data_IF_153618702293
#
_entry.id   IF_153618702293
#
_cell.length_a   1.000
_cell.length_b   1.000
_cell.length_c   1.000
_cell.angle_alpha   90.00
_cell.angle_beta   90.00
_cell.angle_gamma   90.00
#
_symmetry.space_group_name_H-M   'P 1'
#
loop_
_entity.id
_entity.type
_entity.pdbx_description
1 polymer ?
#
# COMPACT_ATOMS: atom_id res chain seq x y z
N UNK A 1 -45.74 4.26 -23.42
CA UNK A 1 -44.06 3.70 -23.56
C UNK A 1 -42.98 4.17 -23.22
N UNK A 2 -42.37 4.38 -22.32
CA UNK A 2 -40.98 5.13 -21.74
C UNK A 2 -39.82 4.53 -22.46
N UNK A 3 -39.35 4.63 -23.68
CA UNK A 3 -37.83 4.14 -24.07
C UNK A 3 -36.95 4.30 -22.58
N UNK A 4 -36.29 3.31 -22.37
CA UNK A 4 -35.07 3.18 -21.89
C UNK A 4 -33.73 3.37 -22.87
N UNK A 5 -32.90 3.81 -22.08
CA UNK A 5 -31.02 4.12 -22.77
C UNK A 5 -29.87 4.56 -22.17
N UNK A 6 -29.94 4.20 -21.10
CA UNK A 6 -28.34 4.99 -20.61
C UNK A 6 -26.98 4.31 -21.54
N UNK A 7 -26.36 5.19 -21.86
CA UNK A 7 -24.65 5.28 -22.55
C UNK A 7 -24.01 6.23 -21.52
N UNK A 8 -22.93 5.64 -20.98
CA UNK A 8 -21.77 4.70 -20.95
C UNK A 8 -20.41 5.19 -21.28
N UNK A 9 -20.05 5.22 -19.83
CA UNK A 9 -18.39 5.96 -19.51
C UNK A 9 -17.53 5.08 -19.82
N UNK A 10 -17.15 5.93 -21.18
CA UNK A 10 -16.08 5.10 -22.02
C UNK A 10 -14.78 5.62 -21.38
N UNK A 11 -14.32 6.93 -20.55
CA UNK A 11 -13.45 7.04 -20.40
C UNK A 11 -12.48 6.98 -18.83
N UNK A 12 -13.05 6.01 -18.25
CA UNK A 12 -12.31 4.95 -16.87
C UNK A 12 -11.42 3.84 -16.59
N UNK A 13 -11.67 3.47 -18.36
CA UNK A 13 -10.87 2.46 -18.57
C UNK A 13 -9.42 2.43 -18.41
N UNK A 14 -8.68 2.91 -18.58
CA UNK A 14 -7.52 3.42 -18.75
C UNK A 14 -6.60 3.46 -17.83
N UNK A 15 -7.52 3.72 -16.85
CA UNK A 15 -6.56 4.00 -15.19
C UNK A 15 -6.34 2.73 -14.16
N UNK A 16 -7.28 1.84 -14.14
CA UNK A 16 -7.75 0.97 -13.43
C UNK A 16 -6.86 -0.21 -13.56
N UNK A 17 -6.13 -0.51 -14.67
CA UNK A 17 -5.63 -1.55 -14.99
C UNK A 17 -3.58 -1.14 -14.34
N UNK A 18 -3.20 -0.37 -13.38
CA UNK A 18 -2.06 0.55 -13.01
C UNK A 18 -1.48 -0.86 -12.07
N UNK A 19 -2.49 -1.44 -11.38
CA UNK A 19 -1.58 -1.90 -10.07
C UNK A 19 -2.56 -3.79 -9.58
N UNK A 20 -1.46 -4.41 -10.18
CA UNK A 20 -1.61 -5.70 -10.10
C UNK A 20 -0.30 -6.15 -10.29
N UNK A 21 1.20 -5.60 -10.30
CA UNK A 21 2.37 -6.16 -10.80
C UNK A 21 3.23 -6.35 -9.59
N UNK A 22 3.74 -7.08 -9.51
CA UNK A 22 4.43 -7.92 -8.52
C UNK A 22 6.23 -6.92 -8.92
N UNK A 23 6.25 -6.39 -9.82
CA UNK A 23 7.41 -5.43 -10.51
C UNK A 23 7.56 -4.06 -9.66
N UNK A 24 6.18 -3.58 -9.41
CA UNK A 24 6.00 -2.32 -8.75
C UNK A 24 6.78 -2.52 -7.13
N UNK A 25 6.66 -3.12 -6.77
CA UNK A 25 6.90 -3.37 -5.14
C UNK A 25 8.44 -3.07 -5.18
N UNK A 26 8.84 -4.32 -6.09
CA UNK A 26 10.24 -4.42 -6.03
C UNK A 26 10.83 -2.81 -6.21
N UNK A 27 10.12 -2.39 -7.38
CA UNK A 27 10.87 -1.19 -8.10
C UNK A 27 10.99 0.21 -7.33
N UNK A 28 9.75 0.39 -6.30
CA UNK A 28 9.64 1.01 -5.23
C UNK A 28 10.25 0.79 -4.14
N UNK A 29 10.88 -0.41 -3.61
CA UNK A 29 11.80 -0.94 -2.37
C UNK A 29 12.99 -0.61 -3.30
N UNK A 30 13.43 -0.98 -4.38
CA UNK A 30 14.59 -0.64 -4.92
C UNK A 30 14.93 1.13 -4.84
N UNK A 31 13.53 1.84 -5.26
CA UNK A 31 13.69 3.43 -4.96
C UNK A 31 14.30 3.89 -3.62
N UNK A 32 13.33 3.34 -2.55
CA UNK A 32 13.51 3.35 -1.22
C UNK A 32 15.32 3.23 -0.71
N UNK A 33 15.37 2.18 -0.94
CA UNK A 33 16.99 1.63 -0.57
C UNK A 33 17.96 2.93 -1.45
N UNK A 34 17.66 2.94 -2.33
CA UNK A 34 18.63 4.19 -2.96
C UNK A 34 18.13 5.35 -2.18
N UNK A 35 17.65 6.01 -1.85
CA UNK A 35 17.27 7.10 -1.27
C UNK A 35 17.71 7.06 0.31
N UNK A 36 17.41 6.04 0.99
CA UNK A 36 17.94 5.48 2.20
C UNK A 36 19.92 5.88 2.00
N UNK A 37 20.31 5.14 0.98
CA UNK A 37 21.71 4.91 1.28
C UNK A 37 22.15 6.63 0.57
N UNK A 38 21.65 7.29 0.23
CA UNK A 38 21.89 8.72 -0.39
C UNK A 38 21.68 9.90 1.05
N UNK A 39 20.98 9.45 2.18
CA UNK A 39 20.68 10.25 3.00
C UNK A 39 21.46 9.80 4.03
N UNK A 40 22.68 10.45 4.68
CA UNK A 40 24.04 9.86 5.53
C UNK A 40 23.79 10.58 6.79
N UNK A 41 22.66 11.94 6.53
CA UNK A 41 22.90 12.99 8.18
C UNK A 41 21.91 12.65 8.68
N UNK A 42 22.68 12.90 10.06
CA UNK A 42 21.63 13.26 11.24
C UNK A 42 20.53 12.20 11.45
N UNK A 43 20.47 10.94 11.75
CA UNK A 43 19.19 10.00 12.17
C UNK A 43 18.82 10.49 13.42
N UNK A 44 16.87 10.41 12.91
CA UNK A 44 16.16 10.93 14.00
C UNK A 44 15.42 9.69 14.13
N UNK A 45 15.47 9.30 15.55
CA UNK A 45 14.77 7.86 15.57
C UNK A 45 13.57 8.16 16.06
N UNK A 46 12.66 7.53 15.15
CA UNK A 46 11.32 7.20 15.57
C UNK A 46 11.12 6.13 17.45
N UNK A 47 9.95 7.01 17.90
CA UNK A 47 9.63 6.44 19.09
C UNK A 47 9.36 4.74 19.19
N UNK A 48 9.02 4.16 18.36
CA UNK A 48 8.82 3.06 17.93
C UNK A 48 8.89 2.64 16.47
N UNK A 49 9.37 1.42 15.95
CA UNK A 49 9.46 0.98 14.59
C UNK A 49 7.70 0.90 14.13
N UNK A 50 7.57 0.96 12.47
CA UNK A 50 6.50 1.02 11.85
C UNK A 50 6.41 0.12 11.05
N UNK A 51 5.24 -0.49 10.34
CA UNK A 51 5.71 -1.36 9.28
C UNK A 51 4.52 -1.25 8.35
N UNK A 52 5.16 -0.26 7.12
CA UNK A 52 4.14 -0.10 6.38
C UNK A 52 3.46 -1.26 5.18
N UNK A 53 1.87 -1.65 4.77
CA UNK A 53 1.78 -2.78 4.37
C UNK A 53 1.24 -2.15 2.88
N UNK A 54 0.70 -2.93 2.05
CA UNK A 54 -0.16 -3.49 1.43
C UNK A 54 -0.99 -4.08 1.28
N UNK A 55 -2.62 -3.86 1.26
CA UNK A 55 -3.67 -4.77 0.84
C UNK A 55 -4.01 -4.46 -0.72
N UNK A 56 -4.40 -5.72 -1.21
CA UNK A 56 -4.81 -5.69 -2.51
C UNK A 56 -5.88 -7.26 -2.71
N UNK A 57 -7.18 -6.77 -2.73
CA UNK A 57 -8.33 -7.47 -2.64
C UNK A 57 -8.66 -8.09 -4.27
N UNK A 58 -8.61 -9.22 -4.98
CA UNK A 58 -9.34 -9.66 -5.89
C UNK A 58 -10.40 -9.63 -6.02
N UNK A 59 -11.33 -9.16 -5.10
CA UNK A 59 -12.51 -9.82 -5.21
C UNK A 59 -13.27 -8.70 -4.27
N UNK A 60 -14.68 -8.61 -4.52
CA UNK A 60 -15.22 -8.33 -3.03
C UNK A 60 -16.15 -8.12 -2.14
N UNK A 61 -16.20 -9.74 -2.46
CA UNK A 61 -16.13 -10.88 -1.12
C UNK A 61 -14.92 -11.32 -1.01
N UNK A 62 -13.99 -11.21 -0.60
CA UNK A 62 -12.76 -11.46 -0.18
C UNK A 62 -12.78 -11.95 1.42
N UNK A 63 -12.84 -13.48 1.67
CA UNK A 63 -12.29 -14.34 2.72
C UNK A 63 -11.28 -13.73 3.09
N UNK A 64 -11.28 -13.91 4.89
CA UNK A 64 -9.99 -13.91 5.36
C UNK A 64 -8.51 -14.17 5.32
N UNK A 65 -8.79 -15.14 4.27
CA UNK A 65 -7.71 -16.12 3.68
C UNK A 65 -7.19 -14.99 2.69
N UNK A 66 -7.81 -14.87 1.68
CA UNK A 66 -7.82 -14.16 0.62
C UNK A 66 -7.18 -12.36 0.93
N UNK A 67 -7.65 -12.02 1.90
CA UNK A 67 -7.78 -10.67 3.07
C UNK A 67 -5.72 -10.96 3.15
N UNK A 68 -5.76 -12.42 3.78
CA UNK A 68 -3.80 -12.57 4.53
C UNK A 68 -3.55 -12.85 3.34
N UNK A 69 -3.98 -13.17 2.08
CA UNK A 69 -2.72 -13.83 0.63
C UNK A 69 -2.89 -12.36 0.20
N UNK A 70 -3.85 -11.35 0.19
CA UNK A 70 -3.51 -10.08 -0.37
C UNK A 70 -2.51 -9.14 0.05
N UNK A 71 -2.20 -9.24 1.24
CA UNK A 71 -1.05 -8.22 2.75
C UNK A 71 0.16 -8.33 2.09
N UNK A 72 0.80 -7.42 1.72
CA UNK A 72 2.37 -7.49 1.20
C UNK A 72 2.88 -6.90 2.35
N UNK A 73 3.94 -7.18 2.55
CA UNK A 73 4.70 -6.21 3.72
C UNK A 73 5.65 -5.16 2.63
N UNK A 74 5.78 -3.58 2.86
CA UNK A 74 6.22 -3.07 2.20
C UNK A 74 7.91 -3.00 2.58
N UNK A 75 7.87 -2.20 3.61
CA UNK A 75 8.77 -1.68 4.51
C UNK A 75 8.93 -1.51 6.07
N UNK A 76 9.92 -1.58 6.72
CA UNK A 76 9.77 -1.34 8.35
C UNK A 76 10.68 -0.42 8.54
N UNK A 77 10.29 0.73 9.49
CA UNK A 77 10.96 2.10 9.27
C UNK A 77 10.83 2.41 11.05
N UNK A 78 12.22 2.95 11.25
CA UNK A 78 12.66 3.10 12.85
C UNK A 78 13.73 4.47 12.85
N UNK A 79 13.49 5.91 12.03
CA UNK A 79 13.74 6.74 11.81
C UNK A 79 12.51 7.94 11.05
N UNK A 80 12.83 9.04 11.37
CA UNK A 80 11.67 9.62 10.76
C UNK A 80 12.36 9.88 9.26
N UNK A 81 14.03 9.71 8.96
CA UNK A 81 14.01 9.58 7.57
C UNK A 81 13.51 8.61 6.60
N UNK A 82 13.58 7.61 7.58
CA UNK A 82 12.89 6.37 6.50
C UNK A 82 11.54 6.61 6.20
N UNK A 83 11.07 7.09 7.39
CA UNK A 83 9.18 7.34 7.11
C UNK A 83 9.18 8.27 5.84
N UNK A 84 9.84 9.20 5.57
CA UNK A 84 10.00 10.14 4.34
C UNK A 84 10.54 9.42 2.93
N UNK A 85 11.67 8.82 3.45
CA UNK A 85 11.92 8.10 2.00
C UNK A 85 11.05 6.99 1.66
N UNK A 86 10.25 6.16 2.39
CA UNK A 86 9.24 5.47 2.44
C UNK A 86 7.87 6.24 1.41
N UNK A 87 7.38 6.89 2.30
CA UNK A 87 6.10 7.94 2.06
C UNK A 87 5.98 8.65 1.14
N UNK A 88 7.97 9.19 0.37
CA UNK A 88 7.38 10.10 -0.97
C UNK A 88 7.65 9.43 -2.23
N UNK A 89 8.05 7.70 -1.97
CA UNK A 89 8.84 7.36 -2.74
C UNK A 89 7.51 5.77 -3.37
N UNK A 90 6.14 6.04 -2.76
CA UNK A 90 5.02 5.29 -3.13
C UNK A 90 4.16 5.88 -3.67
N UNK A 91 3.16 5.14 -4.55
CA UNK A 91 2.01 6.23 -4.65
C UNK A 91 1.04 6.75 -3.85
N UNK A 92 0.88 7.72 -4.31
CA UNK A 92 -0.37 8.89 -3.51
C UNK A 92 -1.62 8.06 -3.62
N UNK A 93 -2.49 8.12 -2.33
CA UNK A 93 -3.66 7.27 -2.36
C UNK A 93 -4.37 7.13 -3.59
N UNK A 94 -4.47 8.22 -4.20
CA UNK A 94 -5.40 8.78 -5.15
C UNK A 94 -4.84 7.87 -6.62
N UNK A 95 -4.05 7.41 -6.29
CA UNK A 95 -3.25 6.59 -7.73
C UNK A 95 -3.46 5.18 -7.53
N UNK A 96 -4.04 5.33 -6.34
CA UNK A 96 -3.78 3.45 -6.21
C UNK A 96 -5.38 2.96 -7.18
N UNK A 97 -5.22 1.58 -7.67
CA UNK A 97 -6.35 0.52 -8.18
C UNK A 97 -7.06 0.60 -7.54
N UNK A 98 -8.13 0.40 -7.75
CA UNK A 98 -9.68 -0.05 -6.83
C UNK A 98 -9.27 -1.78 -5.94
N UNK A 99 -9.77 -1.11 -4.99
CA UNK A 99 -9.74 -2.28 -3.63
C UNK A 99 -7.62 -2.59 -3.08
N UNK A 100 -7.31 -1.52 -3.49
CA UNK A 100 -5.52 -1.83 -3.25
C UNK A 100 -5.67 -0.46 -1.49
N UNK A 101 -5.27 -0.52 -0.44
CA UNK A 101 -5.08 0.21 0.06
C UNK A 101 -3.75 0.00 1.51
N UNK A 102 -3.03 0.88 1.38
CA UNK A 102 -2.16 1.10 2.55
C UNK A 102 -2.93 1.15 4.14
N UNK A 103 -1.66 0.22 5.14
CA UNK A 103 -1.73 0.29 6.25
C UNK A 103 -0.65 0.51 6.98
N UNK A 104 -0.55 1.36 7.69
CA UNK A 104 0.51 1.78 8.77
C UNK A 104 0.53 0.91 10.33
N UNK A 105 1.23 -0.07 10.75
CA UNK A 105 1.36 -0.93 11.75
C UNK A 105 2.73 -0.62 12.36
N UNK A 106 2.39 -0.74 14.45
CA UNK A 106 2.96 -0.47 14.92
C UNK A 106 3.71 -1.83 14.95
N UNK A 107 5.62 -1.80 15.01
CA UNK A 107 6.43 -2.56 14.90
C UNK A 107 6.18 -3.65 14.16
N UNK A 108 6.17 -5.05 13.64
CA UNK A 108 5.75 -6.51 12.87
C UNK A 108 4.30 -6.74 13.03
N UNK A 109 3.28 -5.59 13.35
CA UNK A 109 1.93 -6.43 13.58
C UNK A 109 1.46 -6.11 11.89
N UNK A 110 0.43 -7.08 12.07
CA UNK A 110 -0.39 -7.56 10.85
C UNK A 110 -1.66 -7.02 10.65
N UNK A 111 -2.65 -6.03 9.77
CA UNK A 111 -3.56 -5.27 9.90
C UNK A 111 -4.32 -6.45 9.88
N UNK A 112 -4.75 -7.24 11.04
CA UNK A 112 -5.73 -8.16 11.08
C UNK A 112 -6.55 -7.65 11.75
N UNK A 113 -7.34 -7.74 12.18
CA UNK A 113 -8.69 -6.85 12.80
C UNK A 113 -9.14 -8.07 13.96
N UNK A 114 -8.91 -9.26 14.05
CA UNK A 114 -9.15 -10.28 14.65
C UNK A 114 -7.92 -10.90 15.69
N UNK A 115 -7.01 -9.92 15.26
CA UNK A 115 -5.30 -10.51 16.03
C UNK A 115 -6.02 -9.76 17.58
N UNK A 116 -5.26 -10.60 18.36
CA UNK A 116 -5.49 -10.40 19.92
C UNK A 116 -4.18 -9.02 20.54
N UNK A 117 -3.18 -8.63 19.09
CA UNK A 117 -2.54 -7.51 19.16
C UNK A 117 -3.20 -6.75 18.53
N UNK A 118 -4.47 -6.49 17.99
CA UNK A 118 -5.08 -5.12 17.27
C UNK A 118 -5.93 -5.14 17.90
N UNK A 119 -6.56 -5.37 19.23
CA UNK A 119 -7.97 -5.03 19.55
C UNK A 119 -7.39 -4.09 21.08
#
# INVERSE_FOLDING_TARGET
>A
MIDGGGGGDSEYSSASEAFNDDNYVAETTTKIRKSLSLNKEKVAPLAMKWTFWLDSQKSKFASKDDYEAGLQKIFAVDTVQEFWSVFNNIPTPSRLANRVSYHLMRRSRKPLWEDRENE
#
